data_IF_896574258426
#
_entry.id   IF_896574258426
#
_cell.length_a   1.000
_cell.length_b   1.000
_cell.length_c   1.000
_cell.angle_alpha   90.00
_cell.angle_beta   90.00
_cell.angle_gamma   90.00
#
_symmetry.space_group_name_H-M   'P 1'
#
loop_
_entity.id
_entity.type
_entity.pdbx_description
1 polymer ?
#
# COMPACT_ATOMS: atom_id res chain seq x y z
N UNK A 1 5.16 -7.62 -3.71
CA UNK A 1 5.53 -7.10 -4.62
C UNK A 1 6.09 -5.54 -4.43
N UNK A 2 6.14 -4.76 -5.55
CA UNK A 2 5.74 -3.36 -5.70
C UNK A 2 4.51 -2.77 -5.40
N UNK A 3 4.00 -1.86 -4.32
CA UNK A 3 3.19 -1.40 -4.41
C UNK A 3 3.24 0.34 -3.73
N UNK A 4 2.03 0.65 -3.44
CA UNK A 4 1.89 2.10 -3.02
C UNK A 4 2.60 2.17 -1.43
N UNK A 5 3.60 2.80 -1.78
CA UNK A 5 4.50 3.10 -0.31
C UNK A 5 3.41 4.11 0.73
N UNK A 6 4.24 3.80 2.31
CA UNK A 6 3.14 4.66 3.13
C UNK A 6 3.47 6.45 3.14
N UNK A 7 4.51 6.77 2.20
CA UNK A 7 4.59 8.66 1.35
C UNK A 7 3.12 8.56 0.97
N UNK A 8 2.49 7.84 0.45
CA UNK A 8 1.89 8.09 -1.27
C UNK A 8 0.65 7.64 -1.22
N UNK A 9 0.24 6.44 0.25
CA UNK A 9 -1.40 6.24 0.19
C UNK A 9 -2.01 6.90 1.14
N UNK A 10 -2.43 8.04 1.02
CA UNK A 10 -3.04 8.80 1.80
C UNK A 10 -4.63 8.43 1.32
N UNK A 11 -5.72 8.46 2.49
CA UNK A 11 -6.69 7.86 2.94
C UNK A 11 -7.86 8.56 3.80
N UNK A 12 -8.97 8.48 3.50
CA UNK A 12 -10.01 9.46 3.96
C UNK A 12 -10.29 8.64 5.70
N UNK A 13 -10.69 9.58 6.16
CA UNK A 13 -11.48 8.59 7.51
C UNK A 13 -11.86 7.78 8.13
N UNK A 14 -12.59 7.53 7.06
CA UNK A 14 -13.60 6.02 6.93
C UNK A 14 -12.97 4.96 6.94
N UNK A 15 -11.74 5.42 6.12
CA UNK A 15 -10.63 3.79 5.87
C UNK A 15 -9.86 4.06 7.37
N UNK A 16 -9.24 4.49 7.66
CA UNK A 16 -8.93 4.52 9.17
C UNK A 16 -9.64 3.89 10.24
N UNK A 17 -11.00 4.46 10.34
CA UNK A 17 -11.78 4.28 11.25
C UNK A 17 -12.07 2.57 11.00
N UNK A 18 -12.35 2.25 9.97
CA UNK A 18 -12.83 0.85 9.95
C UNK A 18 -11.56 -0.65 10.29
N UNK A 19 -10.42 0.17 10.07
CA UNK A 19 -9.22 -0.63 10.44
C UNK A 19 -8.71 -0.69 12.20
N UNK A 20 -9.09 0.88 12.85
CA UNK A 20 -9.07 0.48 14.19
C UNK A 20 -10.46 0.44 14.65
N UNK A 21 -11.49 -0.03 14.28
CA UNK A 21 -12.47 -0.80 14.55
C UNK A 21 -12.31 -2.27 15.20
N UNK A 22 -11.62 -2.42 14.00
CA UNK A 22 -11.28 -4.23 13.56
C UNK A 22 -9.93 -4.75 14.76
N UNK A 23 -9.16 -3.49 14.55
CA UNK A 23 -7.95 -3.77 15.89
C UNK A 23 -7.88 -2.71 16.23
N UNK A 24 -7.70 -2.15 17.25
CA UNK A 24 -6.76 -0.77 17.59
C UNK A 24 -5.11 -0.63 17.31
N UNK A 25 -5.00 -1.90 17.81
CA UNK A 25 -3.17 -1.59 17.35
C UNK A 25 -2.85 -2.15 15.67
N UNK A 26 -3.84 -1.57 14.99
CA UNK A 26 -3.44 -1.44 13.40
C UNK A 26 -3.69 -0.11 13.35
N UNK A 27 -3.89 0.89 14.26
CA UNK A 27 -3.46 2.13 14.12
C UNK A 27 -2.14 2.51 14.29
N UNK A 28 -1.41 1.49 13.97
CA UNK A 28 0.24 2.19 14.08
C UNK A 28 0.68 1.95 12.74
N UNK A 29 -0.30 1.72 11.51
CA UNK A 29 -0.02 1.79 9.92
C UNK A 29 -0.27 3.04 9.71
N UNK A 30 -0.88 4.18 10.51
CA UNK A 30 -1.58 5.20 9.83
C UNK A 30 -0.42 6.41 10.40
N UNK A 31 0.12 7.47 9.65
CA UNK A 31 0.59 8.73 10.06
C UNK A 31 -0.03 9.48 9.65
N UNK A 32 0.10 10.77 10.10
CA UNK A 32 -1.18 12.38 9.44
C UNK A 32 -0.47 12.41 8.39
N UNK A 33 -1.53 12.99 7.74
CA UNK A 33 -1.60 13.18 6.24
C UNK A 33 -1.30 15.25 6.56
N UNK A 34 -0.83 15.56 5.73
CA UNK A 34 -1.16 17.10 5.54
C UNK A 34 -2.33 17.50 5.23
N UNK A 35 -3.13 16.73 4.64
CA UNK A 35 -4.57 17.04 4.73
C UNK A 35 -5.46 16.80 5.92
N UNK A 36 -6.34 17.76 6.45
CA UNK A 36 -7.02 17.76 7.26
C UNK A 36 -8.10 16.78 7.59
N UNK A 37 -8.03 15.72 8.32
CA UNK A 37 -9.15 14.65 8.54
C UNK A 37 -8.86 13.37 7.50
N UNK A 38 -7.20 12.89 7.24
CA UNK A 38 -6.42 12.28 6.37
C UNK A 38 -5.64 11.65 6.84
N UNK A 39 -5.35 10.22 6.34
CA UNK A 39 -3.95 9.52 7.01
C UNK A 39 -3.10 8.98 5.92
N UNK A 40 -1.81 8.84 6.16
CA UNK A 40 -1.36 8.06 5.32
C UNK A 40 -0.59 6.50 5.58
N UNK A 41 -1.02 5.29 4.73
CA UNK A 41 -1.31 4.27 5.08
C UNK A 41 -0.15 3.48 4.58
N UNK A 42 0.35 2.61 5.60
CA UNK A 42 1.44 1.70 5.46
C UNK A 42 0.85 0.61 5.18
N UNK A 43 0.59 0.63 3.99
CA UNK A 43 0.16 -0.61 3.76
C UNK A 43 1.51 -1.69 3.16
N UNK A 44 2.67 -1.80 2.69
CA UNK A 44 3.56 -2.38 3.20
C UNK A 44 3.86 -3.36 4.53
N UNK A 45 3.96 -1.99 5.66
CA UNK A 45 3.95 -2.62 6.87
C UNK A 45 2.71 -3.43 7.23
N UNK A 46 1.52 -3.29 6.84
CA UNK A 46 0.16 -4.05 7.24
C UNK A 46 0.23 -5.43 6.78
N UNK A 47 0.97 -5.81 5.46
CA UNK A 47 0.74 -6.57 4.75
C UNK A 47 1.90 -7.78 5.42
N UNK A 48 3.01 -6.91 5.80
CA UNK A 48 4.36 -8.06 6.52
C UNK A 48 3.52 -8.22 7.48
N UNK A 49 3.28 -7.77 8.13
CA UNK A 49 2.05 -8.10 9.89
C UNK A 49 1.14 -9.13 9.54
N UNK A 50 0.11 -9.17 8.44
CA UNK A 50 -0.84 -9.98 8.43
C UNK A 50 -0.08 -11.58 7.10
N UNK A 51 1.03 -11.36 7.07
CA UNK A 51 1.43 -12.55 6.55
C UNK A 51 2.61 -13.44 7.71
N UNK A 52 2.83 -12.31 8.40
CA UNK A 52 3.88 -13.47 9.96
C UNK A 52 2.52 -13.49 10.55
N UNK A 53 1.24 -12.86 11.09
CA UNK A 53 0.36 -13.27 12.03
C UNK A 53 -0.41 -14.62 10.91
N UNK A 54 -0.21 -14.70 10.06
CA UNK A 54 -0.85 -16.31 8.70
C UNK A 54 0.06 -17.49 9.00
N UNK A 55 1.05 -16.91 10.53
CA UNK A 55 2.74 -18.18 9.63
C UNK A 55 3.95 -18.32 8.61
N UNK A 56 3.77 -17.40 7.91
CA UNK A 56 4.27 -17.19 6.96
C UNK A 56 6.04 -17.21 7.14
N UNK A 57 6.95 -18.04 7.24
CA UNK A 57 7.85 -17.94 8.21
C UNK A 57 9.21 -17.06 7.48
N UNK A 58 9.08 -16.63 6.30
CA UNK A 58 10.14 -15.66 5.41
C UNK A 58 9.21 -14.74 4.94
N UNK A 59 9.03 -13.63 5.15
CA UNK A 59 8.72 -12.35 4.65
C UNK A 59 9.66 -10.97 4.08
N UNK A 60 9.76 -10.94 2.89
CA UNK A 60 10.17 -9.87 2.67
C UNK A 60 9.38 -8.54 1.17
N UNK A 61 9.26 -7.56 2.19
CA UNK A 61 8.85 -6.24 1.28
C UNK A 61 9.85 -5.72 0.10
N UNK A 62 9.55 -5.81 -1.13
CA UNK A 62 11.10 -5.33 -1.86
C UNK A 62 10.95 -3.76 -1.72
N UNK A 63 10.02 -2.91 -1.38
CA UNK A 63 10.40 -1.83 -0.92
C UNK A 63 10.82 -0.73 -2.07
N UNK A 64 9.76 -0.88 -2.99
CA UNK A 64 9.54 -0.57 -4.34
C UNK A 64 8.16 0.58 -4.05
N UNK A 65 8.14 1.31 -4.19
CA UNK A 65 6.82 2.37 -4.69
C UNK A 65 6.17 2.37 -5.43
N UNK A 66 4.77 2.05 -6.65
CA UNK A 66 4.48 2.37 -7.12
C UNK A 66 3.82 3.95 -7.63
N UNK A 67 3.53 4.40 -7.33
CA UNK A 67 3.62 5.82 -7.42
C UNK A 67 4.66 6.86 -7.05
N UNK A 68 5.96 6.42 -6.32
CA UNK A 68 6.89 7.18 -6.36
C UNK A 68 8.00 6.90 -7.55
N UNK A 69 7.89 6.10 -8.32
CA UNK A 69 8.46 5.26 -9.37
C UNK A 69 8.14 5.14 -10.32
N UNK A 70 7.65 6.53 -11.14
CA UNK A 70 6.92 6.64 -12.64
C UNK A 70 7.87 5.90 -13.75
N UNK A 71 8.77 5.76 -13.48
CA UNK A 71 9.54 4.74 -14.92
C UNK A 71 9.71 3.46 -15.08
N UNK A 72 9.43 3.24 -13.52
CA UNK A 72 9.28 2.09 -13.59
C UNK A 72 7.85 0.71 -13.39
N UNK A 73 7.40 1.88 -12.62
CA UNK A 73 5.63 1.07 -12.35
C UNK A 73 4.93 2.26 -13.27
N UNK A 74 3.53 1.62 -13.51
CA UNK A 74 2.05 2.09 -13.32
C UNK A 74 1.59 2.10 -12.05
N UNK A 75 0.90 3.51 -11.86
CA UNK A 75 0.01 3.77 -10.40
C UNK A 75 -1.19 4.23 -10.73
N UNK A 76 -2.27 3.68 -10.04
CA UNK A 76 -3.47 4.36 -10.39
C UNK A 76 -3.92 5.43 -9.59
N UNK A 77 -3.10 5.34 -8.62
CA UNK A 77 -3.33 7.01 -7.97
C UNK A 77 -2.46 8.36 -8.48
N UNK A 78 -1.39 7.93 -8.94
CA UNK A 78 -1.04 9.01 -9.90
C UNK A 78 -1.77 9.12 -10.99
N UNK A 79 -1.79 8.64 -11.94
CA UNK A 79 -2.96 8.64 -13.14
C UNK A 79 -4.43 9.51 -12.40
N UNK A 80 -5.10 8.99 -11.34
CA UNK A 80 -5.97 9.49 -10.84
C UNK A 80 -5.00 11.49 -10.29
N UNK A 81 -4.43 11.53 -9.70
CA UNK A 81 -3.65 12.71 -9.71
C UNK A 81 -3.46 13.87 -11.08
N UNK A 82 -2.91 12.43 -11.88
CA UNK A 82 -2.59 13.72 -13.47
C UNK A 82 -4.12 13.83 -14.03
N UNK A 83 -5.19 12.98 -13.51
CA UNK A 83 -6.02 13.19 -14.86
C UNK A 83 -6.15 12.66 -16.04
N UNK A 84 -5.37 11.27 -15.89
CA UNK A 84 -5.22 10.69 -16.67
C UNK A 84 -6.52 9.58 -17.11
N UNK A 85 -7.14 8.83 -18.15
CA UNK A 85 -8.11 8.56 -18.50
C UNK A 85 -8.10 6.75 -18.19
N UNK A 86 -6.19 6.52 -18.79
CA UNK A 86 -6.85 4.94 -18.12
C UNK A 86 -4.97 5.15 -17.62
N UNK A 87 -4.96 3.82 -17.21
CA UNK A 87 -3.12 3.44 -17.14
C UNK A 87 -3.16 1.87 -16.96
N UNK A 88 -1.57 1.99 -17.00
CA UNK A 88 -1.49 0.43 -17.13
C UNK A 88 -1.37 -0.30 -16.08
N UNK A 89 -1.31 -1.68 -16.45
CA UNK A 89 -1.27 -2.65 -14.96
C UNK A 89 -0.16 -3.85 -15.05
N UNK A 90 0.53 -3.87 -13.71
CA UNK A 90 1.30 -4.79 -13.75
C UNK A 90 1.06 -6.54 -13.38
N UNK A 91 1.86 -7.49 -13.43
CA UNK A 91 1.97 -8.81 -13.22
C UNK A 91 2.57 -9.04 -12.45
N UNK A 92 2.35 -9.55 -10.92
CA UNK A 92 3.91 -10.55 -10.55
C UNK A 92 3.51 -12.13 -10.89
N UNK A 93 3.83 -12.56 -10.75
CA UNK A 93 3.65 -14.41 -11.09
C UNK A 93 4.49 -15.15 -10.52
N UNK A 94 4.12 -16.34 -10.26
CA UNK A 94 5.25 -17.32 -9.58
C UNK A 94 5.00 -18.40 -10.26
N UNK A 95 6.15 -19.65 -10.60
CA UNK A 95 6.06 -20.90 -11.23
C UNK A 95 6.90 -22.04 -10.89
N UNK A 96 6.85 -22.96 -10.63
CA UNK A 96 7.64 -24.23 -10.45
C UNK A 96 8.56 -24.31 -11.94
N UNK A 97 9.82 -24.29 -11.88
CA UNK A 97 10.45 -24.42 -13.00
C UNK A 97 10.49 -25.92 -13.35
N UNK A 98 10.01 -26.37 -14.71
CA UNK A 98 10.22 -27.81 -15.19
C UNK A 98 11.53 -28.67 -14.64
#
# INVERSE_FOLDING_TARGET
>A
GPMIGPENYEVGPEFHQRFVAEDPAWGRFFSPSSRAGHFLFDLPGYVVMRLEEAGVGRVRDVARCTYAEDEAFFSYRRATHRGEEDYGRQLSAIMLAP
#
